data_IF_788880867793
#
_entry.id   IF_788880867793
#
_cell.length_a   1.000
_cell.length_b   1.000
_cell.length_c   1.000
_cell.angle_alpha   90.00
_cell.angle_beta   90.00
_cell.angle_gamma   90.00
#
_symmetry.space_group_name_H-M   'P 1'
#
loop_
_entity.id
_entity.type
_entity.pdbx_description
1 polymer ?
#
# COMPACT_ATOMS: atom_id res chain seq x y z
N UNK A 1 -13.22 44.24 85.58
CA UNK A 1 -13.19 44.08 84.39
C UNK A 1 -12.08 44.85 83.66
N UNK A 2 -11.17 45.38 83.78
CA UNK A 2 -10.11 46.30 83.05
C UNK A 2 -8.92 45.08 82.81
N UNK A 3 -8.66 44.40 83.44
CA UNK A 3 -8.05 42.93 84.09
C UNK A 3 -8.35 41.57 82.19
N UNK A 4 -9.80 41.72 82.00
CA UNK A 4 -10.71 40.51 81.36
C UNK A 4 -10.77 41.32 79.83
N UNK A 5 -10.55 42.69 79.63
CA UNK A 5 -10.59 43.14 78.51
C UNK A 5 -9.12 42.63 77.94
N UNK A 6 -8.07 42.84 78.90
CA UNK A 6 -6.82 43.14 78.13
C UNK A 6 -6.17 41.71 77.98
N UNK A 7 -6.62 40.95 78.86
CA UNK A 7 -6.59 39.04 78.17
C UNK A 7 -7.49 38.81 76.89
N UNK A 8 -8.71 39.48 76.73
CA UNK A 8 -9.35 39.44 75.54
C UNK A 8 -8.79 39.68 74.61
N UNK A 9 -8.14 41.09 74.25
CA UNK A 9 -7.22 41.68 73.47
C UNK A 9 -6.11 41.11 73.02
N UNK A 10 -5.59 40.52 74.29
CA UNK A 10 -4.50 39.95 73.67
C UNK A 10 -4.49 38.50 73.04
N UNK A 11 -5.40 37.63 73.63
CA UNK A 11 -6.30 36.18 72.99
C UNK A 11 -6.35 36.56 71.03
N UNK A 12 -7.44 37.98 70.49
CA UNK A 12 -8.05 37.89 69.40
C UNK A 12 -6.10 38.60 68.67
N UNK A 13 -5.38 39.21 69.11
CA UNK A 13 -4.44 39.98 68.43
C UNK A 13 -3.40 38.16 68.35
N UNK A 14 -3.51 37.46 69.42
CA UNK A 14 -2.81 36.42 68.89
C UNK A 14 -3.08 35.29 68.00
N UNK A 15 -4.42 35.32 68.02
CA UNK A 15 -5.15 34.34 67.21
C UNK A 15 -4.99 35.31 65.92
N UNK A 16 -5.35 36.22 65.34
CA UNK A 16 -5.15 36.82 63.92
C UNK A 16 -3.46 36.94 63.74
N UNK A 17 -3.14 36.62 64.43
CA UNK A 17 -1.16 36.38 64.34
C UNK A 17 -1.20 34.95 63.28
N UNK A 18 -1.69 34.03 64.13
CA UNK A 18 -1.94 32.74 63.83
C UNK A 18 -2.72 33.09 62.31
N UNK A 19 -3.50 33.60 62.31
CA UNK A 19 -4.22 33.74 60.70
C UNK A 19 -3.48 33.86 59.86
N UNK A 20 -2.83 35.09 60.09
CA UNK A 20 -1.84 35.93 59.17
C UNK A 20 -0.72 34.73 59.02
N UNK A 21 0.03 33.77 59.60
CA UNK A 21 0.92 33.08 59.66
C UNK A 21 0.31 31.54 58.98
N UNK A 22 -0.44 31.60 59.27
CA UNK A 22 -1.29 30.15 58.05
C UNK A 22 -1.57 30.69 56.92
N UNK A 23 -2.03 31.91 56.66
CA UNK A 23 -2.43 32.37 55.13
C UNK A 23 -0.99 32.50 54.54
N UNK A 24 0.06 32.89 54.63
CA UNK A 24 1.71 33.04 54.16
C UNK A 24 1.99 31.90 53.81
N UNK A 25 1.41 30.85 55.00
CA UNK A 25 1.98 29.62 54.49
C UNK A 25 1.47 29.13 53.30
N UNK A 26 -0.17 29.04 53.22
CA UNK A 26 -0.83 28.38 52.24
C UNK A 26 -0.36 29.40 50.83
N UNK A 27 0.01 30.86 51.35
CA UNK A 27 0.58 31.52 50.02
C UNK A 27 1.41 31.11 49.24
N UNK A 28 2.75 30.63 50.25
CA UNK A 28 4.07 29.86 50.05
C UNK A 28 3.85 29.07 48.81
N UNK A 29 2.81 27.92 49.43
CA UNK A 29 2.77 26.58 48.76
C UNK A 29 1.99 26.84 47.73
N UNK A 30 1.37 27.41 47.12
CA UNK A 30 0.25 27.73 45.98
C UNK A 30 1.43 28.88 45.22
N UNK A 31 2.18 29.21 45.73
CA UNK A 31 3.17 30.09 44.62
C UNK A 31 4.27 29.00 44.13
N UNK A 32 4.57 27.73 45.03
CA UNK A 32 5.41 26.86 44.85
C UNK A 32 4.69 25.64 43.44
N UNK A 33 3.43 25.48 44.00
CA UNK A 33 2.62 24.81 42.47
C UNK A 33 2.63 25.90 41.42
N UNK A 34 2.41 26.66 42.01
CA UNK A 34 2.37 27.97 40.37
C UNK A 34 4.00 27.71 39.79
N UNK A 35 5.45 27.71 40.15
CA UNK A 35 6.21 27.64 39.55
C UNK A 35 6.59 26.27 38.93
N UNK A 36 5.80 25.17 39.84
CA UNK A 36 5.94 24.29 39.19
C UNK A 36 5.40 23.61 38.24
N UNK A 37 4.28 24.29 38.02
CA UNK A 37 3.27 24.14 37.02
C UNK A 37 3.95 24.78 35.89
N UNK A 38 4.11 25.97 35.81
CA UNK A 38 4.87 26.76 34.91
C UNK A 38 5.93 26.14 34.05
N UNK A 39 7.01 25.43 35.13
CA UNK A 39 8.02 24.73 34.37
C UNK A 39 7.25 23.96 33.78
N UNK A 40 6.65 23.20 34.35
CA UNK A 40 5.90 22.34 33.38
C UNK A 40 4.96 22.38 32.10
N UNK A 41 4.70 23.52 32.15
CA UNK A 41 4.04 23.65 30.81
C UNK A 41 5.11 24.22 29.89
N UNK A 42 6.23 25.12 30.35
CA UNK A 42 7.39 25.53 29.49
C UNK A 42 8.03 24.21 28.68
N UNK A 43 8.13 23.25 29.43
CA UNK A 43 8.63 21.55 29.18
C UNK A 43 7.45 21.19 27.98
N UNK A 44 6.46 21.38 28.07
CA UNK A 44 5.81 20.74 27.30
C UNK A 44 5.49 21.33 26.13
N UNK A 45 5.43 22.78 26.00
CA UNK A 45 5.37 23.67 24.91
C UNK A 45 6.71 23.42 24.13
N UNK A 46 7.83 23.06 24.69
CA UNK A 46 8.86 22.72 24.22
C UNK A 46 8.78 21.08 23.36
N UNK A 47 7.95 20.60 24.00
CA UNK A 47 7.67 19.32 23.28
C UNK A 47 7.06 18.94 22.69
N UNK A 48 6.15 19.77 22.52
CA UNK A 48 4.82 20.08 21.28
C UNK A 48 5.74 20.90 20.15
N UNK A 49 6.28 21.55 20.14
CA UNK A 49 6.75 22.34 19.11
C UNK A 49 8.39 21.02 18.87
N UNK A 50 8.56 20.27 18.82
CA UNK A 50 9.03 19.35 18.60
C UNK A 50 8.74 18.14 17.75
N UNK A 51 7.36 18.21 18.37
CA UNK A 51 6.49 16.89 17.61
C UNK A 51 5.89 17.41 16.50
N UNK A 52 5.72 19.22 17.08
CA UNK A 52 5.31 19.99 15.72
C UNK A 52 6.18 19.90 14.56
N UNK A 53 6.74 19.54 14.52
CA UNK A 53 8.34 19.68 13.60
C UNK A 53 8.24 18.34 12.68
N UNK A 54 8.72 17.36 13.97
CA UNK A 54 8.28 16.02 13.31
C UNK A 54 7.41 15.61 12.45
N UNK A 55 5.81 16.15 12.71
CA UNK A 55 4.70 15.53 12.03
C UNK A 55 5.02 16.72 10.61
N UNK A 56 5.05 17.89 10.40
CA UNK A 56 5.57 18.55 9.26
C UNK A 56 6.76 17.59 8.51
N UNK A 57 7.60 16.75 9.03
CA UNK A 57 8.78 15.96 8.40
C UNK A 57 8.15 14.64 7.49
N UNK A 58 7.26 13.62 8.64
CA UNK A 58 6.59 13.10 7.82
C UNK A 58 5.63 13.27 7.19
N UNK A 59 5.19 14.15 7.35
CA UNK A 59 3.73 14.77 6.28
C UNK A 59 4.31 15.17 4.93
N UNK A 60 5.36 15.55 4.66
CA UNK A 60 6.23 16.08 3.90
C UNK A 60 6.77 14.39 3.00
N UNK A 61 7.56 14.00 3.66
CA UNK A 61 7.57 12.42 3.50
C UNK A 61 7.08 11.61 2.94
N UNK A 62 5.75 11.25 3.42
CA UNK A 62 4.46 10.62 2.91
C UNK A 62 3.92 11.34 1.56
N UNK A 63 4.18 13.06 1.37
CA UNK A 63 3.54 13.67 0.42
C UNK A 63 4.60 12.91 -0.57
N UNK A 64 6.47 12.89 -0.54
CA UNK A 64 7.23 13.03 -1.74
C UNK A 64 7.10 11.21 -1.93
N UNK A 65 6.60 10.30 -0.86
CA UNK A 65 6.49 8.79 -1.63
C UNK A 65 5.77 9.08 -2.24
N UNK A 66 4.18 9.28 -2.51
CA UNK A 66 2.97 9.16 -2.69
C UNK A 66 3.49 9.89 -4.74
N UNK A 67 3.90 11.03 -5.12
CA UNK A 67 4.53 11.57 -5.87
C UNK A 67 5.42 10.67 -6.87
N UNK A 68 6.22 10.34 -5.70
CA UNK A 68 7.04 9.20 -6.38
C UNK A 68 6.97 7.54 -6.97
N UNK A 69 5.42 7.20 -6.16
CA UNK A 69 4.58 5.83 -6.77
C UNK A 69 3.95 6.07 -7.90
N UNK A 70 2.73 7.51 -7.84
CA UNK A 70 2.47 7.98 -9.08
C UNK A 70 3.13 8.15 -10.32
N UNK A 71 3.92 8.43 -10.49
CA UNK A 71 4.99 8.94 -11.57
C UNK A 71 6.09 7.22 -11.72
N UNK A 72 5.76 6.37 -11.05
CA UNK A 72 6.69 5.21 -11.30
C UNK A 72 5.28 4.31 -12.32
N UNK A 73 4.21 4.50 -11.40
CA UNK A 73 2.97 3.56 -12.22
C UNK A 73 2.42 4.03 -13.15
N UNK A 74 2.84 5.28 -13.41
CA UNK A 74 2.86 6.14 -14.99
C UNK A 74 3.70 5.68 -15.77
N UNK A 75 4.96 5.67 -15.42
CA UNK A 75 6.03 5.34 -16.20
C UNK A 75 6.18 3.43 -16.66
N UNK A 76 5.66 2.67 -15.77
CA UNK A 76 5.24 1.69 -15.95
C UNK A 76 4.30 1.50 -16.63
N UNK A 77 2.91 2.18 -16.55
CA UNK A 77 1.51 2.12 -17.78
C UNK A 77 2.07 2.07 -18.53
N UNK A 78 2.68 3.52 -19.22
CA UNK A 78 2.99 3.49 -20.81
C UNK A 78 4.31 2.20 -20.99
N UNK A 79 4.36 1.69 -20.64
CA UNK A 79 5.30 0.84 -21.27
C UNK A 79 4.83 -0.78 -21.16
N UNK A 80 3.93 -0.86 -20.13
CA UNK A 80 2.96 -2.05 -20.09
C UNK A 80 1.42 -2.12 -20.97
N UNK A 81 1.00 -1.19 -20.32
CA UNK A 81 -0.39 -0.82 -21.25
C UNK A 81 -1.03 -1.18 -22.41
N UNK A 82 0.00 -0.48 -23.32
CA UNK A 82 -0.33 -0.80 -24.68
C UNK A 82 -0.58 -2.62 -24.95
N UNK A 83 0.40 -2.93 -24.14
CA UNK A 83 1.33 -4.41 -24.63
C UNK A 83 -0.15 -5.69 -23.73
N UNK A 84 -0.11 -5.05 -22.70
CA UNK A 84 -1.28 -6.03 -21.57
C UNK A 84 -2.55 -5.76 -22.36
N UNK A 85 -2.97 -4.57 -22.92
CA UNK A 85 -4.46 -4.67 -24.22
C UNK A 85 -4.33 -6.00 -25.24
N UNK A 86 -3.06 -5.80 -25.57
CA UNK A 86 -3.20 -6.80 -26.88
C UNK A 86 -3.08 -8.18 -26.19
N UNK A 87 -2.54 -8.61 -24.97
CA UNK A 87 -1.99 -9.74 -24.47
C UNK A 87 -3.90 -9.99 -23.83
N UNK A 88 -4.36 -9.20 -23.25
CA UNK A 88 -5.58 -9.51 -22.80
C UNK A 88 -6.55 -10.01 -23.52
N UNK A 89 -7.10 -8.70 -24.76
CA UNK A 89 -8.01 -9.36 -25.89
C UNK A 89 -7.27 -10.75 -26.69
N UNK A 90 -5.77 -11.06 -26.78
CA UNK A 90 -6.00 -12.31 -27.51
C UNK A 90 -5.64 -13.92 -26.40
N UNK A 91 -6.23 -13.47 -25.39
CA UNK A 91 -6.43 -14.63 -24.25
C UNK A 91 -8.17 -14.88 -23.78
N UNK A 92 -8.58 -13.60 -24.14
CA UNK A 92 -10.27 -13.44 -24.19
C UNK A 92 -11.10 -13.70 -24.52
N UNK A 93 -10.62 -14.57 -25.88
CA UNK A 93 -11.21 -14.52 -27.41
C UNK A 93 -12.77 -14.74 -27.31
N UNK A 94 -12.89 -15.31 -26.32
CA UNK A 94 -14.77 -15.22 -26.06
C UNK A 94 -15.49 -13.75 -25.85
N UNK A 95 -16.01 -13.83 -26.63
CA UNK A 95 -17.09 -12.18 -26.22
C UNK A 95 -17.53 -12.08 -25.16
N UNK A 96 -16.37 -10.95 -24.22
CA UNK A 96 -17.12 -10.05 -22.97
C UNK A 96 -17.92 -9.50 -23.78
N UNK A 97 -18.92 -9.27 -23.45
CA UNK A 97 -20.18 -8.80 -23.79
C UNK A 97 -20.23 -7.17 -23.05
N UNK A 98 -18.79 -7.50 -22.62
CA UNK A 98 -18.38 -5.99 -21.72
C UNK A 98 -16.92 -5.54 -21.95
N UNK A 99 -17.23 -4.52 -22.94
CA UNK A 99 -15.48 -4.28 -23.40
C UNK A 99 -14.89 -3.44 -22.14
N UNK A 100 -13.90 -4.05 -22.01
CA UNK A 100 -12.72 -4.15 -21.01
C UNK A 100 -11.79 -3.30 -20.93
N UNK A 101 -12.05 -2.08 -20.54
CA UNK A 101 -10.81 -0.99 -20.63
C UNK A 101 -9.42 -0.78 -19.70
N UNK A 102 -8.31 -0.95 -19.68
CA UNK A 102 -7.50 -1.17 -18.73
C UNK A 102 -7.07 1.02 -19.01
N UNK A 103 -7.54 1.46 -18.11
CA UNK A 103 -6.92 2.67 -17.73
C UNK A 103 -5.91 2.71 -16.45
N UNK A 104 -4.77 3.90 -16.29
CA UNK A 104 -4.36 4.29 -15.52
C UNK A 104 -5.15 5.21 -14.10
N UNK A 105 -4.88 5.25 -13.03
CA UNK A 105 -5.21 5.58 -11.90
C UNK A 105 -3.97 6.11 -11.49
N UNK A 106 -4.40 7.32 -10.22
CA UNK A 106 -3.34 7.61 -9.59
C UNK A 106 -2.41 6.27 -8.83
N UNK A 107 -2.71 5.81 -8.49
CA UNK A 107 -2.31 4.46 -7.76
C UNK A 107 -1.97 3.24 -8.15
N UNK A 108 -2.28 3.34 -9.50
CA UNK A 108 -1.87 1.87 -10.23
C UNK A 108 -2.23 1.86 -11.82
N UNK A 109 -3.07 0.44 -11.77
CA UNK A 109 -4.27 0.23 -13.30
C UNK A 109 -5.41 -0.19 -12.95
N UNK A 110 -6.21 0.40 -13.40
CA UNK A 110 -7.98 -0.44 -13.21
C UNK A 110 -8.48 -0.71 -14.73
N UNK A 111 -9.36 -1.79 -14.14
CA UNK A 111 -9.95 -2.22 -14.74
C UNK A 111 -11.76 -2.02 -15.47
N UNK A 112 -12.14 -0.86 -16.51
CA UNK A 112 -13.53 -0.03 -16.27
C UNK A 112 -13.91 -1.10 -17.62
N UNK A 113 -14.94 -0.50 -17.14
CA UNK A 113 -16.01 -0.73 -18.38
C UNK A 113 -16.02 0.26 -19.66
N UNK A 114 -17.22 0.31 -20.51
CA UNK A 114 -17.16 1.13 -21.53
C UNK A 114 -17.82 2.54 -20.95
N UNK A 115 -18.40 2.56 -19.71
CA UNK A 115 -18.85 3.77 -19.09
C UNK A 115 -17.72 3.99 -18.22
N UNK A 116 -16.98 3.49 -17.77
CA UNK A 116 -15.77 3.99 -16.89
C UNK A 116 -15.58 3.64 -15.28
N UNK A 117 -16.57 2.39 -15.26
CA UNK A 117 -17.00 2.02 -13.86
C UNK A 117 -15.85 1.02 -13.54
N UNK A 118 -15.30 0.93 -12.75
CA UNK A 118 -14.23 0.04 -12.28
C UNK A 118 -14.67 -1.45 -12.22
N UNK A 119 -14.86 -2.50 -12.68
CA UNK A 119 -15.11 -3.83 -12.67
C UNK A 119 -14.28 -4.62 -12.07
N UNK A 120 -13.67 -4.48 -11.65
CA UNK A 120 -12.34 -5.78 -10.62
C UNK A 120 -13.69 -7.03 -9.58
N UNK A 121 -14.49 -6.10 -9.08
CA UNK A 121 -15.10 -6.99 -8.13
C UNK A 121 -15.76 -7.68 -9.22
N UNK A 122 -16.50 -7.02 -10.36
CA UNK A 122 -17.32 -8.19 -10.98
C UNK A 122 -16.86 -9.29 -11.99
N UNK A 123 -15.61 -9.42 -12.06
CA UNK A 123 -15.03 -10.07 -13.06
C UNK A 123 -15.31 -11.69 -12.17
N UNK A 124 -15.06 -12.52 -13.17
CA UNK A 124 -15.00 -13.90 -12.43
C UNK A 124 -13.42 -13.58 -11.94
N UNK A 125 -12.95 -14.87 -11.09
CA UNK A 125 -11.71 -15.62 -10.68
C UNK A 125 -11.06 -15.90 -12.28
N UNK A 126 -11.68 -16.33 -13.03
CA UNK A 126 -11.34 -16.88 -14.33
C UNK A 126 -10.80 -15.92 -15.27
N UNK A 127 -11.70 -14.50 -15.26
CA UNK A 127 -11.59 -13.35 -16.14
C UNK A 127 -9.85 -12.65 -15.43
N UNK A 128 -10.17 -13.17 -14.09
CA UNK A 128 -8.76 -11.90 -13.31
C UNK A 128 -7.60 -12.85 -13.44
N UNK A 129 -7.63 -14.57 -13.32
CA UNK A 129 -6.13 -15.14 -13.87
C UNK A 129 -5.94 -14.53 -15.36
N UNK A 130 -6.65 -14.64 -16.09
CA UNK A 130 -6.60 -14.10 -17.98
C UNK A 130 -5.48 -12.87 -17.92
N UNK A 131 -6.39 -11.92 -17.12
CA UNK A 131 -5.56 -10.54 -16.62
C UNK A 131 -4.71 -10.86 -16.28
N UNK A 132 -3.94 -11.29 -15.15
CA UNK A 132 -2.70 -11.30 -14.32
C UNK A 132 -1.66 -12.11 -15.35
N UNK A 133 -2.32 -12.91 -16.46
CA UNK A 133 -1.39 -13.74 -17.12
C UNK A 133 -1.13 -12.67 -18.30
N UNK A 134 -2.25 -11.86 -18.91
CA UNK A 134 -1.66 -11.07 -19.97
C UNK A 134 -0.79 -9.69 -18.88
N UNK A 135 -0.76 -9.19 -17.85
CA UNK A 135 -0.26 -8.18 -17.31
C UNK A 135 1.09 -9.24 -16.94
N UNK A 136 1.72 -10.41 -16.70
CA UNK A 136 2.71 -10.95 -17.06
C UNK A 136 3.44 -11.53 -18.17
N UNK A 137 2.47 -11.25 -19.22
CA UNK A 137 3.40 -11.29 -20.32
C UNK A 137 3.48 -10.04 -21.38
N UNK A 138 2.83 -8.72 -20.31
CA UNK A 138 3.04 -7.27 -20.98
C UNK A 138 4.38 -7.01 -20.15
N UNK A 139 4.37 -7.26 -18.87
CA UNK A 139 5.73 -7.11 -18.67
C UNK A 139 7.08 -7.78 -18.74
N UNK A 140 6.81 -9.31 -19.18
CA UNK A 140 8.40 -9.55 -20.24
C UNK A 140 8.45 -9.15 -21.31
N UNK A 141 7.68 -8.73 -21.79
CA UNK A 141 7.98 -8.05 -23.09
C UNK A 141 8.31 -6.48 -23.23
N UNK A 142 8.00 -6.09 -21.60
CA UNK A 142 8.55 -4.43 -21.84
C UNK A 142 9.61 -4.37 -21.41
N UNK A 143 10.10 -5.59 -20.59
CA UNK A 143 11.55 -5.75 -19.83
C UNK A 143 12.70 -5.82 -21.03
N UNK A 144 13.15 -4.34 -21.63
CA UNK A 144 14.16 -4.94 -22.97
C UNK A 144 15.59 -5.09 -21.72
N UNK A 145 16.03 -5.18 -21.08
CA UNK A 145 16.97 -5.69 -19.87
C UNK A 145 17.66 -6.59 -20.77
N UNK A 146 18.67 -6.90 -21.27
CA UNK A 146 19.84 -7.55 -22.02
C UNK A 146 20.22 -8.56 -20.66
N UNK A 147 20.35 -7.77 -19.38
CA UNK A 147 21.32 -8.44 -18.56
C UNK A 147 20.79 -9.14 -17.44
N UNK A 148 19.33 -9.74 -17.23
CA UNK A 148 18.47 -10.21 -16.84
C UNK A 148 18.17 -11.61 -17.29
N UNK A 149 18.38 -12.61 -15.79
CA UNK A 149 17.74 -13.73 -16.35
C UNK A 149 16.21 -14.31 -16.92
N UNK A 150 16.13 -14.76 -17.77
CA UNK A 150 15.44 -14.75 -18.66
C UNK A 150 14.05 -16.04 -17.89
N UNK A 151 14.64 -16.68 -16.77
CA UNK A 151 14.10 -17.68 -16.29
C UNK A 151 12.50 -17.37 -15.37
N UNK A 152 11.42 -17.87 -15.80
CA UNK A 152 9.97 -17.84 -15.40
C UNK A 152 9.92 -19.00 -14.78
N UNK A 153 8.69 -19.01 -13.73
CA UNK A 153 7.81 -19.86 -12.81
C UNK A 153 6.54 -19.89 -12.93
N UNK A 154 6.09 -20.78 -13.44
CA UNK A 154 4.33 -20.64 -13.35
C UNK A 154 3.52 -21.83 -12.72
N UNK A 155 3.15 -21.63 -11.49
CA UNK A 155 2.99 -22.38 -10.74
C UNK A 155 0.81 -22.51 -10.99
N UNK A 156 0.59 -23.20 -10.57
CA UNK A 156 -1.35 -24.00 -10.41
C UNK A 156 -1.96 -23.11 -10.96
N UNK A 157 -1.54 -22.13 -12.65
CA UNK A 157 -2.57 -21.23 -13.15
C UNK A 157 -3.51 -22.08 -13.73
N UNK A 158 -3.84 -23.35 -13.71
CA UNK A 158 -4.68 -24.10 -14.27
C UNK A 158 -6.14 -24.29 -13.43
N UNK A 159 -6.04 -24.17 -12.17
CA UNK A 159 -7.77 -24.01 -10.90
C UNK A 159 -8.42 -22.84 -11.75
N UNK A 160 -7.99 -21.57 -11.74
CA UNK A 160 -9.06 -20.99 -12.43
C UNK A 160 -9.32 -20.55 -14.24
N UNK A 161 -8.72 -21.16 -15.28
CA UNK A 161 -9.12 -21.05 -16.41
C UNK A 161 -9.88 -22.15 -17.12
N UNK A 162 -11.01 -22.16 -17.92
CA UNK A 162 -11.46 -22.46 -18.89
C UNK A 162 -10.17 -23.22 -19.87
N UNK A 163 -11.04 -24.54 -20.50
CA UNK A 163 -10.31 -25.34 -21.73
C UNK A 163 -9.86 -24.19 -22.80
N UNK A 164 -10.49 -23.54 -23.31
CA UNK A 164 -10.25 -22.35 -24.22
C UNK A 164 -9.11 -21.66 -24.12
N UNK A 165 -9.54 -20.58 -23.17
CA UNK A 165 -8.16 -19.70 -22.35
C UNK A 165 -6.93 -20.46 -22.45
N UNK A 166 -6.56 -21.81 -21.54
CA UNK A 166 -6.19 -22.70 -21.49
C UNK A 166 -5.05 -22.79 -22.73
N UNK A 167 -6.12 -23.27 -23.77
CA UNK A 167 -5.00 -23.44 -25.00
C UNK A 167 -5.06 -22.55 -25.79
N UNK A 168 -5.39 -20.92 -25.51
CA UNK A 168 -4.72 -19.51 -26.14
C UNK A 168 -3.58 -19.20 -25.49
N UNK A 169 -3.37 -19.53 -23.87
CA UNK A 169 -2.53 -19.15 -23.11
C UNK A 169 -1.21 -20.36 -23.50
N UNK A 170 -1.81 -21.45 -23.86
CA UNK A 170 -0.46 -22.72 -24.53
C UNK A 170 0.30 -21.95 -25.77
N UNK A 171 -0.50 -21.57 -26.63
CA UNK A 171 -0.14 -21.00 -28.03
C UNK A 171 0.85 -19.56 -27.65
N UNK A 172 0.29 -18.98 -26.84
CA UNK A 172 1.29 -18.16 -26.38
C UNK A 172 2.27 -17.91 -25.62
N UNK A 173 2.61 -18.76 -25.22
CA UNK A 173 3.39 -19.39 -24.36
C UNK A 173 4.52 -19.90 -25.42
N UNK A 174 4.32 -20.84 -26.53
CA UNK A 174 5.02 -21.35 -27.35
C UNK A 174 5.32 -20.37 -28.29
N UNK A 175 4.72 -18.91 -28.58
CA UNK A 175 5.24 -17.95 -29.44
C UNK A 175 6.37 -17.15 -28.58
N UNK A 176 6.21 -16.90 -27.29
CA UNK A 176 7.19 -16.30 -26.55
C UNK A 176 8.44 -16.94 -26.12
N UNK A 177 8.45 -18.48 -26.02
CA UNK A 177 9.42 -19.11 -26.02
C UNK A 177 10.53 -19.25 -27.29
N UNK A 178 9.29 -18.93 -28.45
CA UNK A 178 10.25 -18.83 -29.94
C UNK A 178 10.84 -17.91 -30.17
N UNK A 179 10.80 -17.40 -29.53
CA UNK A 179 11.81 -15.85 -29.59
C UNK A 179 13.07 -15.69 -29.08
N UNK A 180 13.15 -16.64 -27.63
CA UNK A 180 14.30 -16.62 -27.00
C UNK A 180 14.95 -14.83 -26.50
N UNK A 181 14.39 -14.31 -27.13
CA UNK A 181 14.47 -12.52 -26.51
C UNK A 181 13.91 -12.26 -25.51
N UNK A 182 12.51 -13.31 -24.91
CA UNK A 182 11.77 -12.54 -23.90
C UNK A 182 11.89 -13.64 -22.97
N UNK A 183 11.70 -14.82 -23.75
CA UNK A 183 11.76 -16.26 -22.28
C UNK A 183 12.73 -17.52 -22.99
N UNK A 184 13.72 -17.56 -22.28
CA UNK A 184 15.12 -18.43 -22.29
C UNK A 184 14.22 -20.01 -21.35
N UNK A 185 14.22 -20.06 -20.67
CA UNK A 185 13.45 -21.11 -19.45
C UNK A 185 12.12 -20.62 -18.84
N UNK A 186 11.19 -21.89 -19.09
CA UNK A 186 10.00 -21.88 -17.94
C UNK A 186 9.76 -23.11 -16.88
N UNK A 187 10.23 -23.08 -15.86
CA UNK A 187 9.67 -23.71 -14.98
C UNK A 187 8.06 -23.48 -15.17
N UNK A 188 7.03 -24.93 -15.36
CA UNK A 188 5.80 -24.83 -15.36
C UNK A 188 4.85 -26.06 -14.25
N UNK A 189 4.07 -25.56 -13.21
CA UNK A 189 4.36 -26.39 -12.22
C UNK A 189 2.60 -26.47 -12.65
N UNK A 190 1.98 -28.05 -12.52
CA UNK A 190 0.91 -27.98 -12.55
C UNK A 190 0.29 -29.56 -12.02
N UNK A 191 -0.77 -29.80 -11.09
CA UNK A 191 -1.22 -30.56 -10.93
C UNK A 191 -2.45 -31.82 -11.71
N UNK A 192 -2.30 -31.12 -12.92
CA UNK A 192 -3.51 -31.76 -13.90
C UNK A 192 -2.79 -31.98 -15.08
N UNK A 193 -2.89 -33.67 -15.20
CA UNK A 193 -2.17 -34.74 -16.18
C UNK A 193 -2.68 -34.39 -17.85
N UNK A 194 -3.91 -33.88 -17.55
CA UNK A 194 -4.23 -33.30 -19.15
C UNK A 194 -3.45 -31.93 -19.71
N UNK A 195 -3.08 -31.20 -18.76
CA UNK A 195 -2.52 -29.91 -18.87
C UNK A 195 -1.01 -30.13 -19.28
N UNK A 196 -0.58 -31.26 -18.54
CA UNK A 196 0.83 -31.60 -18.67
C UNK A 196 0.92 -31.99 -20.09
N UNK A 197 0.28 -32.87 -20.75
CA UNK A 197 0.25 -33.69 -21.92
C UNK A 197 0.10 -32.98 -22.94
N UNK A 198 -1.14 -31.96 -22.56
CA UNK A 198 -1.03 -31.20 -23.46
C UNK A 198 0.19 -30.03 -24.18
N UNK A 199 0.55 -29.52 -22.77
CA UNK A 199 2.13 -29.15 -22.93
C UNK A 199 3.12 -29.32 -23.38
N UNK A 200 3.30 -30.76 -23.16
CA UNK A 200 4.38 -31.79 -24.11
C UNK A 200 4.06 -31.72 -25.64
N UNK A 201 2.74 -31.92 -26.11
CA UNK A 201 2.20 -32.62 -27.26
C UNK A 201 2.31 -30.41 -27.97
N UNK A 202 1.98 -29.48 -27.25
CA UNK A 202 1.89 -28.34 -27.89
C UNK A 202 3.73 -27.64 -28.18
N UNK A 203 4.30 -28.31 -27.18
CA UNK A 203 5.68 -27.79 -27.21
C UNK A 203 6.55 -28.61 -27.68
N UNK A 204 6.11 -29.99 -28.41
CA UNK A 204 6.98 -30.60 -28.82
C UNK A 204 7.97 -30.50 -30.12
N UNK A 205 9.29 -30.93 -29.87
CA UNK A 205 10.30 -30.44 -30.69
C UNK A 205 11.02 -29.12 -30.42
N UNK A 206 11.36 -29.27 -28.60
CA UNK A 206 11.58 -28.48 -27.53
C UNK A 206 12.18 -29.17 -26.24
N UNK A 207 13.69 -28.77 -26.62
CA UNK A 207 13.98 -29.87 -24.95
C UNK A 207 12.73 -29.30 -23.67
N UNK A 208 11.97 -31.06 -23.03
CA UNK A 208 11.25 -30.53 -22.19
C UNK A 208 11.64 -31.69 -21.01
N UNK A 209 12.43 -31.15 -20.18
CA UNK A 209 12.28 -32.06 -19.03
C UNK A 209 11.49 -32.43 -18.02
#
# INVERSE_FOLDING_TARGET
>A
YEVWNFSYDVLVSKLNSIDSILANQTLSDLNQKLEEANKKNQNLDAEIEELQKLKDIASQRAKDIRDIVEKLSKDEYEKVGPTLGKFYNKLTRINSSYGINIVQENEGISLVDDKGKNIVNILSNGQISVFMLAHFFAGINARNDREKMKVYFIDDLTACMDDVNMLVFMDLLKYQMSSKATMEQLFFITCDDRISNLLKYKLSGREIE
#
